data_IF_191522252265
#
_entry.id   IF_191522252265
#
_cell.length_a   1.000
_cell.length_b   1.000
_cell.length_c   1.000
_cell.angle_alpha   90.00
_cell.angle_beta   90.00
_cell.angle_gamma   90.00
#
_symmetry.space_group_name_H-M   'P 1'
#
loop_
_entity.id
_entity.type
_entity.pdbx_description
1 polymer ?
#
# COMPACT_ATOMS: atom_id res chain seq x y z
N UNK A 1 2.57 55.55 -68.63
CA UNK A 1 1.90 55.46 -67.48
C UNK A 1 1.20 54.02 -66.63
N UNK A 2 1.89 53.82 -65.56
CA UNK A 2 1.57 52.43 -65.17
C UNK A 2 0.63 53.06 -64.90
N UNK A 3 -1.06 51.82 -65.12
CA UNK A 3 -2.16 51.87 -64.70
C UNK A 3 -2.30 51.48 -62.89
N UNK A 4 -3.52 51.73 -62.46
CA UNK A 4 -3.78 51.52 -61.34
C UNK A 4 -3.38 50.53 -60.88
N UNK A 5 -4.14 49.51 -61.56
CA UNK A 5 -3.97 47.99 -61.50
C UNK A 5 -2.86 46.98 -61.41
N UNK A 6 -1.57 47.71 -61.72
CA UNK A 6 0.16 47.39 -62.27
C UNK A 6 0.51 48.29 -60.88
N UNK A 7 -0.11 48.75 -60.56
CA UNK A 7 0.21 49.62 -59.05
C UNK A 7 -0.12 48.68 -57.86
N UNK A 8 -1.14 47.91 -58.05
CA UNK A 8 -1.85 47.38 -56.88
C UNK A 8 -1.64 45.71 -56.99
N UNK A 9 -1.62 45.68 -58.48
CA UNK A 9 -1.27 43.85 -58.90
C UNK A 9 0.16 44.02 -59.46
N UNK A 10 1.63 44.20 -58.91
CA UNK A 10 2.65 44.14 -59.45
C UNK A 10 3.35 43.05 -60.36
N UNK A 11 2.91 41.66 -59.94
CA UNK A 11 2.98 40.66 -60.46
C UNK A 11 2.61 40.59 -62.59
N UNK A 12 1.69 41.32 -62.18
CA UNK A 12 1.21 41.74 -63.53
C UNK A 12 1.86 42.88 -64.35
N UNK A 13 3.03 42.78 -64.53
CA UNK A 13 3.53 43.83 -65.14
C UNK A 13 4.59 43.34 -65.54
N UNK A 14 4.77 42.23 -65.93
CA UNK A 14 5.42 41.19 -66.67
C UNK A 14 4.84 41.16 -68.00
N UNK A 15 3.38 41.14 -68.15
CA UNK A 15 2.42 40.36 -69.12
C UNK A 15 1.97 41.13 -69.86
N UNK A 16 1.99 40.43 -71.21
CA UNK A 16 1.60 42.10 -72.25
C UNK A 16 0.30 41.88 -72.30
N UNK A 17 -0.47 43.04 -73.29
CA UNK A 17 -1.75 43.10 -72.92
C UNK A 17 -2.86 41.91 -73.77
N UNK A 18 -1.84 40.89 -74.75
CA UNK A 18 -2.67 39.65 -75.12
C UNK A 18 -2.78 38.50 -73.87
N UNK A 19 -1.54 38.29 -73.07
CA UNK A 19 -1.36 37.58 -72.19
C UNK A 19 -2.91 38.08 -71.09
N UNK A 20 -3.31 39.54 -71.12
CA UNK A 20 -3.93 39.75 -69.68
C UNK A 20 -5.71 39.49 -70.20
N UNK A 21 -6.09 39.53 -71.70
CA UNK A 21 -6.93 39.23 -72.39
C UNK A 21 -7.20 37.65 -72.42
N UNK A 22 -6.14 36.72 -72.37
CA UNK A 22 -6.56 35.59 -72.45
C UNK A 22 -6.43 35.12 -71.03
N UNK A 23 -5.88 35.97 -69.93
CA UNK A 23 -6.19 35.48 -68.56
C UNK A 23 -7.46 35.53 -68.06
N UNK A 24 -8.07 36.52 -68.65
CA UNK A 24 -9.34 37.00 -68.69
C UNK A 24 -10.77 35.89 -69.35
N UNK A 25 -10.39 35.43 -70.72
CA UNK A 25 -10.70 34.42 -71.64
C UNK A 25 -10.59 32.91 -70.99
N UNK A 26 -9.15 32.76 -70.51
CA UNK A 26 -9.05 31.19 -70.28
C UNK A 26 -9.14 31.15 -68.82
N UNK A 27 -9.96 30.43 -67.94
CA UNK A 27 -9.78 30.06 -66.69
C UNK A 27 -8.88 29.10 -66.61
N UNK A 28 -8.15 27.98 -66.86
CA UNK A 28 -6.84 27.24 -66.92
C UNK A 28 -5.75 28.18 -66.86
N UNK A 29 -5.21 29.05 -67.85
CA UNK A 29 -4.09 30.00 -67.94
C UNK A 29 -4.27 30.91 -66.23
N UNK A 30 -5.61 31.93 -65.93
CA UNK A 30 -5.37 32.31 -64.72
C UNK A 30 -4.76 31.35 -63.69
N UNK A 31 -5.61 29.95 -63.45
CA UNK A 31 -5.44 29.36 -62.64
C UNK A 31 -3.81 28.71 -62.74
N UNK A 32 -3.30 28.77 -63.20
CA UNK A 32 -1.77 28.78 -63.83
C UNK A 32 -0.98 29.24 -63.50
N UNK A 33 -1.28 30.80 -63.78
CA UNK A 33 -0.63 32.22 -63.40
C UNK A 33 -0.39 32.49 -62.03
N UNK A 34 -2.31 32.44 -61.04
CA UNK A 34 -2.26 32.08 -59.91
C UNK A 34 -1.19 31.39 -58.98
N UNK A 35 -1.69 29.78 -59.33
CA UNK A 35 -0.86 28.96 -58.72
C UNK A 35 0.80 29.28 -58.82
N UNK A 36 1.49 30.29 -59.59
CA UNK A 36 2.90 30.28 -60.07
C UNK A 36 3.22 31.37 -59.19
N UNK A 37 2.42 32.26 -58.71
CA UNK A 37 2.58 33.31 -57.48
C UNK A 37 3.42 33.06 -56.72
N UNK A 38 4.20 33.86 -55.91
CA UNK A 38 5.16 33.51 -55.10
C UNK A 38 4.88 33.19 -53.45
N UNK A 39 3.76 33.54 -53.54
CA UNK A 39 2.72 33.79 -51.96
C UNK A 39 1.87 32.17 -51.94
N UNK A 40 1.37 32.17 -53.39
CA UNK A 40 0.36 31.20 -53.13
C UNK A 40 1.19 29.94 -53.66
N UNK A 41 2.36 29.82 -53.72
CA UNK A 41 3.44 28.63 -53.68
C UNK A 41 4.00 28.70 -52.26
N UNK A 42 4.02 29.73 -51.50
CA UNK A 42 4.39 29.52 -50.08
C UNK A 42 3.24 29.32 -48.98
N UNK A 43 1.64 29.38 -49.53
CA UNK A 43 0.93 29.28 -48.52
C UNK A 43 0.94 27.54 -49.13
N UNK A 44 0.77 27.26 -50.38
CA UNK A 44 0.94 25.52 -50.40
C UNK A 44 2.33 24.53 -49.68
N UNK A 45 2.42 25.30 -49.56
CA UNK A 45 3.80 24.74 -49.05
C UNK A 45 3.97 24.65 -47.31
N UNK A 46 3.81 25.82 -46.85
CA UNK A 46 3.44 25.73 -45.26
C UNK A 46 2.14 25.32 -45.17
N UNK A 47 0.88 25.17 -45.75
CA UNK A 47 -0.32 24.25 -45.59
C UNK A 47 0.83 22.54 -45.52
N UNK A 48 0.87 21.83 -46.39
CA UNK A 48 1.48 20.87 -47.01
C UNK A 48 2.22 20.42 -45.53
N UNK A 49 3.53 21.28 -45.11
CA UNK A 49 4.40 21.22 -43.94
C UNK A 49 3.35 20.92 -42.34
N UNK A 50 2.74 21.69 -42.87
CA UNK A 50 1.27 22.01 -41.43
C UNK A 50 0.54 20.37 -41.19
N UNK A 51 0.23 20.35 -42.74
CA UNK A 51 -0.55 18.65 -42.59
C UNK A 51 0.29 17.24 -42.24
N UNK A 52 1.93 17.56 -42.75
CA UNK A 52 2.85 16.41 -42.42
C UNK A 52 3.03 16.65 -40.65
N UNK A 53 3.28 17.69 -40.36
CA UNK A 53 3.76 17.89 -38.81
C UNK A 53 2.45 17.46 -38.04
N UNK A 54 1.08 17.62 -38.31
CA UNK A 54 -0.13 17.17 -37.24
C UNK A 54 -0.20 15.93 -37.92
N UNK A 55 0.17 15.27 -39.28
CA UNK A 55 -0.11 13.89 -39.21
C UNK A 55 0.94 12.93 -38.25
N UNK A 56 2.17 13.30 -38.27
CA UNK A 56 3.40 13.07 -37.20
C UNK A 56 2.85 12.58 -35.88
N UNK A 57 1.97 13.90 -35.66
CA UNK A 57 2.21 14.52 -33.78
C UNK A 57 0.62 13.19 -34.07
N UNK A 58 0.00 13.25 -34.98
CA UNK A 58 -1.08 12.04 -34.76
C UNK A 58 -0.72 10.40 -34.59
N UNK A 59 0.11 10.16 -35.63
CA UNK A 59 0.87 8.63 -35.64
C UNK A 59 1.65 8.93 -34.57
N UNK A 60 2.38 9.51 -33.37
CA UNK A 60 3.28 9.35 -32.09
C UNK A 60 2.19 9.06 -31.47
N UNK A 61 0.84 10.09 -31.12
CA UNK A 61 -0.05 9.52 -30.30
C UNK A 61 -0.35 8.20 -30.11
N UNK A 62 -1.02 8.12 -31.51
CA UNK A 62 -1.56 6.58 -31.82
C UNK A 62 -0.31 5.49 -31.09
N UNK A 63 1.02 5.62 -31.45
CA UNK A 63 1.73 4.76 -31.04
C UNK A 63 1.98 4.15 -29.23
N UNK A 64 1.95 5.94 -28.65
CA UNK A 64 1.96 5.48 -27.21
C UNK A 64 0.65 5.19 -26.52
N UNK A 65 -0.44 5.36 -26.97
CA UNK A 65 -1.51 4.89 -26.72
C UNK A 65 -2.09 3.54 -26.21
N UNK A 66 -1.25 2.25 -27.15
CA UNK A 66 -1.77 0.95 -26.02
C UNK A 66 -0.78 1.13 -24.94
N UNK A 67 1.22 1.57 -24.59
CA UNK A 67 1.71 1.16 -23.41
C UNK A 67 1.16 1.96 -22.34
N UNK A 68 0.32 3.74 -22.75
CA UNK A 68 -0.20 4.18 -21.84
C UNK A 68 -1.06 3.50 -20.85
N UNK A 69 -1.68 2.91 -21.80
CA UNK A 69 -3.19 1.97 -21.05
C UNK A 69 -2.40 0.56 -20.58
N UNK A 70 -1.46 -0.34 -21.40
CA UNK A 70 -0.94 -1.09 -21.02
C UNK A 70 -0.13 -0.74 -19.30
N UNK A 71 0.39 0.55 -18.96
CA UNK A 71 1.37 1.09 -18.14
C UNK A 71 0.23 1.54 -16.66
N UNK A 72 -0.84 1.96 -17.30
CA UNK A 72 -1.82 2.36 -16.46
C UNK A 72 -2.28 1.00 -15.71
N UNK A 73 -2.96 0.24 -16.23
CA UNK A 73 -3.46 -0.86 -16.28
C UNK A 73 -2.23 -1.92 -14.86
N UNK A 74 -0.96 -2.11 -15.42
CA UNK A 74 -0.13 -2.55 -14.46
C UNK A 74 0.35 -1.93 -13.09
N UNK A 75 -0.01 -0.62 -13.18
CA UNK A 75 0.47 0.74 -12.30
C UNK A 75 -1.31 0.28 -11.70
N UNK A 76 -2.47 -0.03 -11.37
CA UNK A 76 -3.53 -0.15 -10.73
C UNK A 76 -3.05 -1.67 -10.46
N UNK A 77 -2.96 -2.70 -10.85
CA UNK A 77 -3.09 -4.22 -10.54
C UNK A 77 -1.66 -3.98 -9.40
N UNK A 78 -0.35 -3.19 -9.53
CA UNK A 78 0.23 -3.08 -8.02
C UNK A 78 0.25 -2.39 -7.56
N UNK A 79 -0.82 -1.71 -7.45
CA UNK A 79 -1.70 -0.90 -6.28
C UNK A 79 -2.60 -1.85 -5.56
N UNK A 80 -3.46 -2.02 -6.20
CA UNK A 80 -4.66 -2.82 -5.82
C UNK A 80 -4.15 -4.71 -4.73
N UNK A 81 -2.91 -4.96 -5.69
CA UNK A 81 -2.27 -5.73 -4.73
C UNK A 81 -1.56 -5.27 -3.18
N UNK A 82 -0.93 -3.76 -3.41
CA UNK A 82 -0.39 -3.49 -2.45
C UNK A 82 -1.41 -3.20 -1.50
N UNK A 83 -2.55 -2.89 -1.70
CA UNK A 83 -3.47 -2.72 -0.52
C UNK A 83 -4.75 -4.01 -0.07
N UNK A 84 -3.95 -5.39 -0.93
CA UNK A 84 -4.27 -6.08 -0.30
C UNK A 84 -3.52 -6.84 0.88
N UNK A 85 -2.25 -6.58 0.58
CA UNK A 85 -1.30 -7.01 1.31
C UNK A 85 -0.95 -6.12 2.38
N UNK A 86 -1.93 -4.83 2.52
CA UNK A 86 -1.79 -3.84 3.68
C UNK A 86 -2.49 -4.32 3.86
N UNK A 87 -4.24 -5.01 4.03
CA UNK A 87 -5.19 -5.31 4.76
C UNK A 87 -4.45 -6.43 5.34
N UNK A 88 -4.11 -7.58 4.71
CA UNK A 88 -3.52 -8.79 5.41
C UNK A 88 -2.55 -8.87 6.32
N UNK A 89 -1.52 -7.58 6.32
CA UNK A 89 -0.88 -7.33 6.96
C UNK A 89 -1.19 -7.19 8.58
N UNK A 90 -2.45 -6.09 8.37
CA UNK A 90 -2.97 -5.81 9.49
C UNK A 90 -3.82 -7.19 10.31
N UNK A 91 -4.22 -8.16 9.25
CA UNK A 91 -5.08 -9.38 10.04
C UNK A 91 -3.74 -9.80 10.93
N UNK A 92 -2.31 -9.96 10.09
CA UNK A 92 -1.30 -11.01 10.91
C UNK A 92 -0.61 -10.30 11.96
N UNK A 93 -0.88 -9.29 11.91
CA UNK A 93 -0.46 -8.35 12.89
C UNK A 93 -1.44 -8.61 14.33
N UNK A 94 -3.02 -8.48 14.12
CA UNK A 94 -3.11 -8.48 14.93
C UNK A 94 -3.84 -9.82 15.65
N UNK A 95 -3.22 -11.03 15.10
CA UNK A 95 -3.33 -12.43 15.28
C UNK A 95 -1.80 -12.74 16.10
N UNK A 96 -1.03 -12.18 15.60
CA UNK A 96 0.25 -12.09 16.05
C UNK A 96 0.50 -11.30 17.72
N UNK A 97 -0.06 -10.35 17.33
CA UNK A 97 -0.48 -9.65 19.27
C UNK A 97 -1.33 -10.69 20.03
N UNK A 98 -2.38 -11.63 19.28
CA UNK A 98 -2.90 -12.24 20.26
C UNK A 98 -2.55 -13.35 21.09
N UNK A 99 -1.45 -14.10 20.06
CA UNK A 99 -0.62 -15.48 20.32
C UNK A 99 0.13 -15.06 21.40
N UNK A 100 1.03 -13.32 21.31
CA UNK A 100 1.98 -13.00 21.81
C UNK A 100 1.68 -12.22 23.11
N UNK A 101 0.42 -12.23 23.36
CA UNK A 101 -0.10 -11.77 24.79
C UNK A 101 0.01 -12.15 25.66
N UNK A 102 -0.34 -13.97 25.54
CA UNK A 102 -0.53 -14.67 26.88
C UNK A 102 0.87 -14.92 27.35
N UNK A 103 1.76 -14.43 26.55
CA UNK A 103 3.59 -14.64 26.91
C UNK A 103 4.07 -13.10 27.35
N UNK A 104 3.36 -12.07 27.42
CA UNK A 104 3.86 -10.80 27.86
C UNK A 104 3.64 -11.07 29.50
N UNK A 105 5.45 -10.32 29.95
CA UNK A 105 5.59 -9.93 31.41
C UNK A 105 4.86 -9.99 32.43
N UNK A 106 3.37 -9.05 31.72
CA UNK A 106 2.42 -8.81 32.43
C UNK A 106 1.29 -9.86 32.58
N UNK A 107 1.34 -10.61 31.60
CA UNK A 107 0.24 -12.06 32.04
C UNK A 107 0.46 -12.99 32.55
N UNK A 108 2.07 -12.94 32.18
CA UNK A 108 2.80 -14.28 32.92
C UNK A 108 2.76 -13.96 34.57
N UNK A 109 3.30 -12.54 34.87
CA UNK A 109 3.73 -12.37 36.42
C UNK A 109 1.78 -12.44 36.75
N UNK A 110 0.62 -12.50 35.92
CA UNK A 110 -0.60 -12.66 36.70
C UNK A 110 -0.76 -14.18 37.10
N UNK A 111 -0.48 -14.60 36.06
CA UNK A 111 -0.23 -15.84 35.84
C UNK A 111 0.50 -16.60 37.29
N UNK A 112 1.59 -16.09 37.38
CA UNK A 112 1.91 -16.46 38.79
C UNK A 112 1.53 -16.17 39.80
N UNK A 113 0.88 -15.12 39.84
CA UNK A 113 -0.10 -14.31 41.32
C UNK A 113 -1.17 -15.81 40.90
N UNK A 114 -1.86 -16.08 40.47
CA UNK A 114 -2.58 -17.12 40.42
C UNK A 114 -2.90 -18.09 40.54
N UNK A 115 -1.21 -18.56 39.91
CA UNK A 115 -0.83 -20.42 40.50
C UNK A 115 -0.45 -20.39 42.10
N UNK A 116 0.12 -19.23 42.25
CA UNK A 116 0.42 -18.59 44.03
C UNK A 116 -0.78 -18.65 44.87
N UNK A 117 -1.91 -18.28 44.49
CA UNK A 117 -3.43 -18.14 45.59
C UNK A 117 -3.63 -19.51 45.42
N UNK A 118 -3.42 -20.08 44.15
CA UNK A 118 -3.91 -21.46 44.12
C UNK A 118 -3.56 -22.57 45.13
N UNK A 119 -2.31 -22.57 45.07
CA UNK A 119 -0.63 -23.07 45.66
C UNK A 119 -1.10 -22.96 47.31
N UNK A 120 -1.61 -21.80 47.65
CA UNK A 120 -2.09 -21.30 48.93
C UNK A 120 -3.36 -22.14 49.30
N UNK A 121 -4.44 -21.92 48.42
CA UNK A 121 -5.63 -22.50 49.02
C UNK A 121 -5.69 -24.15 48.85
N UNK A 122 -4.97 -24.67 48.29
CA UNK A 122 -4.59 -26.26 48.05
C UNK A 122 -3.76 -26.52 49.66
N UNK A 123 -2.60 -25.72 49.93
CA UNK A 123 -2.77 -25.91 51.31
C UNK A 123 -3.16 -25.95 52.29
N UNK A 124 -4.43 -24.92 52.25
CA UNK A 124 -5.18 -24.94 53.24
C UNK A 124 -6.44 -25.98 53.25
N UNK A 125 -6.66 -26.58 51.59
CA UNK A 125 -7.37 -27.79 51.66
C UNK A 125 -7.15 -29.10 52.47
N UNK A 126 -5.77 -28.87 52.05
CA UNK A 126 -4.83 -30.77 52.76
C UNK A 126 -5.03 -30.01 54.55
N UNK A 127 -4.32 -28.88 54.78
CA UNK A 127 -4.13 -29.00 56.21
C UNK A 127 -5.66 -28.63 56.88
N UNK A 128 -6.83 -28.35 56.06
CA UNK A 128 -8.37 -28.20 57.13
C UNK A 128 -8.66 -29.99 56.91
N UNK A 129 -8.05 -30.43 55.67
CA UNK A 129 -8.87 -31.62 55.96
C UNK A 129 -8.15 -33.03 56.48
N UNK A 130 -7.47 -32.68 57.00
CA UNK A 130 -6.31 -33.59 57.93
C UNK A 130 -6.84 -33.07 59.43
N UNK A 131 -7.10 -31.84 59.94
CA UNK A 131 -8.18 -31.53 61.07
C UNK A 131 -9.20 -32.32 61.04
N UNK A 132 -9.85 -32.57 60.61
CA UNK A 132 -11.35 -32.61 60.08
C UNK A 132 -11.34 -33.91 59.62
N UNK A 133 -10.37 -34.47 59.31
CA UNK A 133 -10.22 -36.29 59.60
C UNK A 133 -9.23 -37.08 60.83
N UNK A 134 -9.16 -35.51 62.20
CA UNK A 134 -8.93 -36.15 63.25
C UNK A 134 -9.76 -36.32 64.51
N UNK A 135 -10.94 -36.41 64.52
CA UNK A 135 -11.91 -36.69 65.55
C UNK A 135 -12.82 -37.63 66.31
N UNK A 136 -12.17 -38.60 66.17
CA UNK A 136 -12.45 -40.00 66.44
C UNK A 136 -11.72 -41.44 66.94
N UNK A 137 -10.45 -41.64 66.16
CA UNK A 137 -9.63 -42.36 66.33
C UNK A 137 -8.29 -42.56 67.00
N UNK A 138 -7.65 -42.85 68.32
CA UNK A 138 -6.74 -42.61 68.75
C UNK A 138 -6.39 -43.87 68.05
N UNK A 139 -5.86 -44.01 67.39
CA UNK A 139 -5.12 -44.90 66.38
C UNK A 139 -4.90 -43.89 64.98
N UNK A 140 -5.03 -42.78 65.29
CA UNK A 140 -3.87 -41.95 63.98
C UNK A 140 -2.13 -42.40 64.29
N UNK A 141 -2.11 -43.04 63.06
CA UNK A 141 -0.54 -43.85 63.18
C UNK A 141 -0.03 -42.74 62.96
N UNK A 142 1.46 -42.71 63.60
CA UNK A 142 2.44 -41.54 63.19
C UNK A 142 2.94 -41.81 62.14
N UNK A 143 2.78 -42.88 61.08
CA UNK A 143 2.92 -42.38 59.52
C UNK A 143 1.80 -41.62 58.81
N UNK A 144 0.52 -41.40 59.33
CA UNK A 144 -0.16 -40.63 58.35
C UNK A 144 -0.19 -38.87 59.11
N UNK A 145 0.40 -38.81 60.10
CA UNK A 145 0.82 -37.57 60.55
C UNK A 145 2.18 -36.88 59.74
N UNK A 146 3.16 -38.12 59.59
CA UNK A 146 4.90 -37.79 58.89
C UNK A 146 4.07 -37.47 57.49
N UNK A 147 3.37 -38.69 56.72
CA UNK A 147 2.97 -38.17 55.04
C UNK A 147 2.02 -36.96 54.84
N UNK A 148 1.38 -36.70 56.09
CA UNK A 148 0.69 -35.29 56.08
C UNK A 148 1.92 -34.36 56.21
N UNK A 149 2.81 -34.12 57.38
CA UNK A 149 3.88 -33.20 57.22
C UNK A 149 4.51 -33.00 55.76
N UNK A 150 5.04 -34.26 55.37
CA UNK A 150 5.87 -34.38 54.59
C UNK A 150 4.97 -33.58 52.72
N UNK A 151 3.82 -33.87 52.68
CA UNK A 151 2.71 -33.53 51.56
C UNK A 151 2.97 -31.97 52.22
N UNK A 152 2.56 -31.26 52.97
CA UNK A 152 2.54 -30.02 53.67
C UNK A 152 3.21 -29.15 53.70
N UNK A 153 4.42 -29.27 54.00
CA UNK A 153 5.76 -28.78 53.82
C UNK A 153 6.10 -28.89 52.35
N UNK A 154 6.10 -29.62 50.96
CA UNK A 154 6.68 -29.25 49.82
C UNK A 154 5.24 -28.30 49.16
N UNK A 155 4.14 -28.74 49.73
CA UNK A 155 2.99 -27.80 49.02
C UNK A 155 3.42 -26.21 49.35
N UNK A 156 3.98 -26.18 50.62
CA UNK A 156 4.61 -24.74 51.07
C UNK A 156 5.52 -24.17 50.78
N UNK A 157 5.92 -24.96 50.71
CA UNK A 157 7.48 -24.77 49.94
C UNK A 157 7.54 -24.12 48.56
N UNK A 158 6.51 -24.93 47.95
CA UNK A 158 6.26 -24.24 46.44
C UNK A 158 5.70 -23.01 46.45
N UNK A 159 4.81 -22.79 47.43
CA UNK A 159 3.95 -21.47 47.55
C UNK A 159 5.31 -20.95 47.70
N UNK A 160 6.05 -20.36 48.69
CA UNK A 160 6.93 -19.42 49.27
C UNK A 160 7.81 -19.32 48.08
N UNK A 161 8.17 -20.56 47.17
CA UNK A 161 9.27 -20.21 46.24
C UNK A 161 8.74 -19.20 44.80
N UNK A 162 7.14 -19.78 44.79
CA UNK A 162 6.55 -18.37 44.01
C UNK A 162 6.05 -17.22 44.46
N UNK A 163 6.21 -16.99 45.97
CA UNK A 163 5.89 -15.82 46.42
C UNK A 163 7.41 -14.80 46.36
N UNK A 164 8.80 -15.53 46.62
CA UNK A 164 9.38 -14.74 46.63
C UNK A 164 9.91 -14.64 44.87
N UNK A 165 9.73 -15.54 44.03
CA UNK A 165 9.27 -14.99 42.97
C UNK A 165 8.95 -14.15 41.89
N UNK A 166 7.46 -14.25 42.66
CA UNK A 166 6.81 -13.17 42.40
C UNK A 166 6.92 -11.28 42.51
N UNK A 167 7.54 -11.51 43.80
CA UNK A 167 8.19 -9.97 44.42
C UNK A 167 8.99 -9.30 43.88
N UNK A 168 10.17 -11.03 43.04
CA UNK A 168 11.73 -10.24 42.99
C UNK A 168 11.12 -10.00 41.28
N UNK A 169 10.28 -10.39 40.78
CA UNK A 169 9.26 -10.15 39.27
C UNK A 169 8.90 -8.79 39.44
N UNK A 170 8.00 -8.46 40.41
CA UNK A 170 7.38 -7.45 40.71
C UNK A 170 8.38 -6.00 40.96
N UNK A 171 9.85 -5.95 41.51
CA UNK A 171 10.57 -5.33 41.87
C UNK A 171 11.85 -5.36 40.90
N UNK A 172 11.34 -5.71 39.65
CA UNK A 172 12.61 -5.85 38.01
C UNK A 172 13.61 -6.75 38.47
N UNK A 173 13.96 -7.28 39.91
CA UNK A 173 15.15 -7.91 40.17
C UNK A 173 15.72 -9.59 39.23
N UNK A 174 14.45 -9.62 38.08
CA UNK A 174 14.16 -11.09 37.37
C UNK A 174 15.55 -10.58 35.95
N UNK A 175 16.67 -11.48 36.10
CA UNK A 175 17.26 -11.53 34.72
C UNK A 175 17.16 -12.71 34.09
#
# INVERSE_FOLDING_TARGET
MASQLLTDFPELSHLTREDLEDLLADPQYFQAIFHNLPQVKALYQAQTELALANESIANNNLTLQEPLYQLRSETKDAFDDAKNLEARWKEVEREQKEVYQRFTPQFLLMRLKHATTAQDDHSEVVASSFVQASPSDSSSNGKDIDDFVKEFRELRKTYHKRVMWGDRWSAGQVQ
#
